data_IF_256557667710
#
_entry.id   IF_256557667710
#
_cell.length_a   1.000
_cell.length_b   1.000
_cell.length_c   1.000
_cell.angle_alpha   90.00
_cell.angle_beta   90.00
_cell.angle_gamma   90.00
#
_symmetry.space_group_name_H-M   'P 1'
#
loop_
_entity.id
_entity.type
_entity.pdbx_description
1 polymer ?
#
# COMPACT_ATOMS: atom_id res chain seq x y z
N UNK A 1 24.23 -7.04 -10.11
CA UNK A 1 23.54 -7.52 -9.12
C UNK A 1 23.79 -8.72 -9.01
N UNK A 2 24.92 -9.58 -7.90
CA UNK A 2 25.19 -10.69 -7.64
C UNK A 2 23.53 -11.39 -7.41
N UNK A 3 23.50 -12.45 -8.33
CA UNK A 3 21.95 -12.93 -8.14
C UNK A 3 21.95 -13.60 -6.65
N UNK A 4 21.44 -13.75 -5.54
CA UNK A 4 21.00 -14.11 -4.46
C UNK A 4 20.58 -14.98 -4.95
N UNK A 5 21.14 -16.95 -4.87
CA UNK A 5 20.91 -17.99 -4.71
C UNK A 5 19.50 -18.37 -3.82
N UNK A 6 17.85 -17.99 -3.98
CA UNK A 6 16.90 -18.09 -2.61
C UNK A 6 16.68 -19.57 -3.01
N UNK A 7 16.92 -20.35 -1.78
CA UNK A 7 16.63 -22.17 -2.02
C UNK A 7 15.25 -22.14 -1.31
N UNK A 8 14.72 -21.35 -0.58
CA UNK A 8 13.32 -21.11 -0.05
C UNK A 8 12.85 -19.80 -0.04
N UNK A 9 10.89 -20.10 -0.23
CA UNK A 9 10.08 -18.61 -0.50
C UNK A 9 10.41 -17.70 1.08
N UNK A 10 10.99 -18.40 2.28
CA UNK A 10 10.80 -17.59 3.26
C UNK A 10 12.22 -16.59 3.38
N UNK A 11 13.00 -16.93 2.70
CA UNK A 11 14.37 -16.14 1.99
C UNK A 11 14.00 -15.34 1.47
N UNK A 12 13.43 -14.93 0.54
CA UNK A 12 12.72 -14.50 -0.51
C UNK A 12 12.09 -13.36 0.37
N UNK A 13 10.68 -13.54 1.02
CA UNK A 13 10.12 -12.99 1.43
C UNK A 13 10.69 -11.83 2.70
N UNK A 14 11.57 -12.33 3.15
CA UNK A 14 12.92 -11.98 4.28
C UNK A 14 13.55 -11.37 3.39
N UNK A 15 13.90 -10.92 2.58
CA UNK A 15 14.98 -10.18 1.33
C UNK A 15 14.09 -9.05 0.92
N UNK A 16 12.57 -9.14 0.81
CA UNK A 16 11.58 -8.07 0.24
C UNK A 16 11.46 -7.53 1.78
N UNK A 17 11.44 -8.19 2.61
CA UNK A 17 10.83 -7.35 4.28
C UNK A 17 12.07 -6.70 4.36
N UNK A 18 13.95 -6.67 4.53
CA UNK A 18 14.48 -6.14 4.88
C UNK A 18 14.09 -4.99 4.04
N UNK A 19 14.58 -4.64 2.44
CA UNK A 19 14.18 -3.86 1.97
C UNK A 19 12.85 -2.67 2.65
N UNK A 20 11.94 -3.04 2.72
CA UNK A 20 10.88 -2.42 2.92
C UNK A 20 11.55 -1.73 4.44
N UNK A 21 11.97 -2.74 5.61
CA UNK A 21 12.39 -2.00 6.83
C UNK A 21 13.69 -0.59 6.81
N UNK A 22 14.47 -1.05 5.96
CA UNK A 22 15.36 -0.05 5.32
C UNK A 22 14.48 1.01 4.83
N UNK A 23 13.97 0.97 3.70
CA UNK A 23 13.37 2.24 3.11
C UNK A 23 11.78 2.55 3.55
N UNK A 24 11.40 1.59 4.02
CA UNK A 24 9.79 2.16 4.40
C UNK A 24 9.76 2.85 6.05
N UNK A 25 9.91 1.63 6.85
CA UNK A 25 9.52 1.61 8.32
C UNK A 25 10.60 2.47 8.68
N UNK A 26 12.14 2.60 8.17
CA UNK A 26 12.96 3.16 9.05
C UNK A 26 13.35 4.29 7.91
N UNK A 27 12.33 4.45 6.71
CA UNK A 27 12.52 5.41 5.91
C UNK A 27 12.39 6.77 6.72
N UNK A 28 13.29 8.18 5.77
CA UNK A 28 12.69 9.31 6.45
C UNK A 28 11.31 10.25 7.09
N UNK A 29 10.13 9.58 5.58
CA UNK A 29 8.67 9.97 6.29
C UNK A 29 8.64 9.35 7.66
N UNK A 30 8.35 8.12 7.92
CA UNK A 30 7.74 7.07 8.76
C UNK A 30 8.24 7.69 10.24
N UNK A 31 9.54 8.25 10.38
CA UNK A 31 10.73 8.58 11.09
C UNK A 31 9.84 9.67 11.61
N UNK A 32 10.21 10.59 10.48
CA UNK A 32 9.32 11.92 11.11
C UNK A 32 8.04 12.20 11.48
N UNK A 33 7.12 11.26 10.88
CA UNK A 33 5.75 11.04 11.24
C UNK A 33 5.54 10.66 12.93
N UNK A 34 6.59 9.94 12.98
CA UNK A 34 6.28 9.00 14.43
C UNK A 34 6.63 10.15 15.27
N UNK A 35 7.35 10.60 15.04
CA UNK A 35 8.74 11.84 16.60
C UNK A 35 7.83 13.16 16.05
N UNK A 36 6.79 13.07 15.41
CA UNK A 36 6.21 14.73 15.68
C UNK A 36 6.30 15.57 15.04
N UNK A 37 7.13 15.83 14.14
CA UNK A 37 8.05 16.64 13.07
C UNK A 37 7.33 17.20 12.28
N UNK A 38 6.34 16.60 12.02
CA UNK A 38 5.37 17.63 10.97
C UNK A 38 4.55 18.76 11.50
N UNK A 39 4.57 19.70 10.41
CA UNK A 39 3.09 20.51 11.08
C UNK A 39 1.45 20.25 10.39
N UNK A 40 0.82 20.47 11.20
CA UNK A 40 -0.50 20.36 10.58
C UNK A 40 -0.78 20.44 9.09
N UNK A 41 -0.25 21.64 8.40
CA UNK A 41 -0.05 21.51 6.91
C UNK A 41 0.56 20.36 6.76
N UNK A 42 1.71 19.70 6.94
CA UNK A 42 2.42 19.05 6.45
C UNK A 42 1.62 17.41 6.55
N UNK A 43 1.01 17.39 7.42
CA UNK A 43 -0.01 16.10 7.54
C UNK A 43 -1.13 16.16 6.37
N UNK A 44 -2.47 17.59 6.42
CA UNK A 44 -2.72 17.72 5.19
C UNK A 44 -2.32 17.81 4.03
N UNK A 45 -1.30 18.16 3.64
CA UNK A 45 -0.63 17.86 2.52
C UNK A 45 -0.60 16.06 2.15
N UNK A 46 0.24 15.19 3.60
CA UNK A 46 0.44 14.12 3.14
C UNK A 46 -1.07 13.42 2.88
N UNK A 47 -2.29 13.72 3.68
CA UNK A 47 -3.77 13.25 3.48
C UNK A 47 -4.15 13.03 2.18
N UNK A 48 -4.10 14.38 1.93
CA UNK A 48 -4.46 14.70 0.04
C UNK A 48 -3.55 14.27 -0.94
N UNK A 49 -2.16 13.30 -1.15
CA UNK A 49 -1.54 13.04 -1.97
C UNK A 49 -2.03 11.50 -1.86
N UNK A 50 -1.67 10.88 -0.77
CA UNK A 50 -2.09 9.69 0.13
C UNK A 50 -4.12 9.17 -0.51
N UNK A 51 -4.71 10.34 -0.71
CA UNK A 51 -5.61 9.86 -1.49
C UNK A 51 -6.27 9.61 -2.85
N UNK A 52 -5.13 9.98 -3.48
CA UNK A 52 -4.75 9.57 -4.84
C UNK A 52 -4.49 7.73 -5.36
N UNK A 53 -3.13 8.05 -4.29
CA UNK A 53 -3.02 6.35 -4.03
C UNK A 53 -4.15 5.15 -3.73
N UNK A 54 -4.44 5.70 -2.59
CA UNK A 54 -5.57 4.66 -1.84
C UNK A 54 -6.90 4.62 -2.88
N UNK A 55 -7.39 6.28 -3.46
CA UNK A 55 -8.59 5.74 -4.43
C UNK A 55 -8.68 4.90 -5.47
N UNK A 56 -6.92 4.74 -6.02
CA UNK A 56 -6.98 3.93 -7.33
C UNK A 56 -6.03 2.70 -7.11
N UNK A 57 -5.86 2.26 -5.44
CA UNK A 57 -5.53 0.84 -5.48
C UNK A 57 -7.05 -0.44 -6.06
N UNK A 58 -7.74 -0.06 -5.90
CA UNK A 58 -8.68 -1.07 -6.69
C UNK A 58 -8.56 -1.05 -8.49
N UNK A 59 -7.83 -0.30 -8.95
CA UNK A 59 -7.67 -0.59 -10.07
C UNK A 59 -6.47 -1.13 -10.11
N UNK A 60 -5.34 -1.25 -8.99
CA UNK A 60 -4.18 -1.81 -9.06
C UNK A 60 -4.86 -3.59 -8.85
N UNK A 61 -5.46 -3.57 -8.19
CA UNK A 61 -6.03 -5.11 -8.28
C UNK A 61 -6.78 -5.31 -9.18
N UNK A 62 -7.78 -5.16 -9.92
CA UNK A 62 -8.06 -4.90 -11.31
C UNK A 62 -7.31 -5.18 -12.50
N UNK A 63 -6.06 -4.65 -12.51
CA UNK A 63 -4.93 -4.88 -13.57
C UNK A 63 -3.99 -6.25 -13.12
N UNK A 64 -4.25 -6.23 -11.45
CA UNK A 64 -3.61 -7.57 -11.01
C UNK A 64 -4.22 -8.87 -11.53
N UNK A 65 -5.78 -8.74 -11.91
CA UNK A 65 -6.81 -9.94 -11.63
C UNK A 65 -6.52 -10.09 -13.14
N UNK A 66 -6.72 -9.07 -14.08
CA UNK A 66 -6.36 -8.91 -15.55
C UNK A 66 -4.98 -9.90 -15.95
N UNK A 67 -3.93 -10.16 -15.16
CA UNK A 67 -2.70 -10.79 -15.52
C UNK A 67 -2.99 -12.28 -15.18
N UNK A 68 -3.63 -12.56 -14.13
CA UNK A 68 -3.90 -14.10 -13.78
C UNK A 68 -4.09 -15.10 -14.77
N UNK A 69 -3.79 -16.20 -14.75
CA UNK A 69 -4.21 -17.37 -15.59
C UNK A 69 -6.06 -17.29 -15.17
N UNK A 70 -6.96 -17.70 -16.09
CA UNK A 70 -8.23 -18.57 -16.12
C UNK A 70 -8.51 -19.48 -15.42
N UNK A 71 -8.02 -19.84 -13.65
CA UNK A 71 -7.80 -20.72 -12.71
C UNK A 71 -8.08 -19.78 -11.64
N UNK A 72 -8.89 -20.09 -10.87
CA UNK A 72 -9.98 -19.59 -9.69
C UNK A 72 -8.77 -19.65 -8.58
N UNK A 73 -7.58 -20.32 -8.62
CA UNK A 73 -7.00 -20.69 -7.16
C UNK A 73 -6.15 -18.86 -7.53
N UNK A 74 -5.57 -18.29 -8.95
CA UNK A 74 -4.56 -17.19 -9.37
C UNK A 74 -5.72 -16.02 -8.63
N UNK A 75 -6.83 -15.46 -9.37
CA UNK A 75 -7.17 -14.88 -9.31
C UNK A 75 -8.37 -14.34 -8.20
N UNK A 76 -9.02 -15.58 -7.72
CA UNK A 76 -9.95 -15.34 -6.31
C UNK A 76 -9.29 -14.38 -5.34
N UNK A 77 -8.06 -15.21 -5.27
CA UNK A 77 -7.44 -14.06 -4.26
C UNK A 77 -7.39 -12.43 -3.86
N UNK A 78 -7.36 -11.78 -5.13
CA UNK A 78 -7.17 -10.93 -5.43
C UNK A 78 -8.54 -10.13 -5.73
N UNK A 79 -9.63 -11.21 -5.91
CA UNK A 79 -11.13 -10.52 -5.78
C UNK A 79 -11.68 -10.10 -4.81
N UNK A 80 -11.04 -11.31 -4.34
CA UNK A 80 -11.62 -11.09 -2.78
C UNK A 80 -11.14 -9.96 -2.10
N UNK A 81 -9.50 -9.58 -2.29
CA UNK A 81 -8.94 -8.27 -1.81
C UNK A 81 -9.68 -6.87 -2.54
N UNK A 82 -10.21 -7.10 -3.68
CA UNK A 82 -10.93 -6.03 -4.49
C UNK A 82 -12.16 -6.15 -3.43
N UNK A 83 -12.80 -7.04 -3.51
CA UNK A 83 -14.14 -7.17 -2.66
C UNK A 83 -14.26 -6.83 -1.35
N UNK A 84 -12.90 -6.89 -0.50
CA UNK A 84 -12.93 -5.73 0.78
C UNK A 84 -12.59 -4.41 0.75
N UNK A 85 -12.24 -3.77 -0.22
CA UNK A 85 -11.79 -2.02 -1.10
C UNK A 85 -13.21 -1.80 -1.15
N UNK A 86 -13.87 -2.66 -1.76
CA UNK A 86 -15.21 -2.09 -1.98
C UNK A 86 -16.04 -2.15 -0.77
N UNK A 87 -16.10 -2.67 0.36
CA UNK A 87 -16.65 -3.10 2.05
C UNK A 87 -17.67 -3.84 1.63
N UNK A 88 -17.16 -5.44 0.86
CA UNK A 88 -18.20 -5.96 0.77
C UNK A 88 -19.44 -5.70 0.30
N UNK A 89 -19.72 -4.79 -0.49
CA UNK A 89 -20.97 -4.09 -0.87
C UNK A 89 -21.60 -3.38 -0.03
N UNK A 90 -20.88 -3.10 1.44
CA UNK A 90 -21.22 -2.55 2.41
C UNK A 90 -21.13 -1.03 2.25
N UNK A 91 -21.84 0.23 1.90
CA UNK A 91 -21.26 1.38 1.58
C UNK A 91 -20.59 2.10 2.45
N UNK A 92 -21.53 1.80 3.73
CA UNK A 92 -20.41 2.18 5.08
C UNK A 92 -19.12 1.66 5.55
N UNK A 93 -18.87 0.46 4.54
CA UNK A 93 -17.47 -0.08 5.07
C UNK A 93 -16.45 -0.15 3.54
N UNK A 94 -17.27 1.29 2.64
CA UNK A 94 -16.08 1.22 1.49
C UNK A 94 -14.37 2.15 1.97
N UNK A 95 -13.61 1.55 1.65
CA UNK A 95 -12.09 2.56 2.04
C UNK A 95 -12.35 3.39 1.64
N UNK A 96 -12.73 3.84 0.80
CA UNK A 96 -13.13 5.15 0.01
C UNK A 96 -13.21 6.27 1.01
N UNK A 97 -14.66 6.36 1.74
CA UNK A 97 -15.67 6.75 2.65
C UNK A 97 -14.77 6.83 4.03
N UNK A 98 -13.98 5.78 4.48
CA UNK A 98 -13.33 5.21 5.78
C UNK A 98 -11.76 6.75 5.80
N UNK A 99 -11.63 7.08 4.42
CA UNK A 99 -10.41 7.43 4.03
C UNK A 99 -11.15 9.04 3.82
N UNK A 100 -12.09 9.03 3.74
CA UNK A 100 -12.60 10.51 3.45
C UNK A 100 -12.89 11.28 5.16
N UNK A 101 -13.18 10.19 6.30
CA UNK A 101 -12.63 10.41 7.69
C UNK A 101 -11.67 11.51 7.85
N UNK A 102 -10.63 10.85 7.46
CA UNK A 102 -9.15 11.22 7.44
C UNK A 102 -9.32 12.38 7.23
N UNK A 103 -9.74 12.24 5.68
CA UNK A 103 -9.29 13.98 5.00
C UNK A 103 -10.30 15.34 5.62
N UNK A 104 -11.53 14.35 5.95
CA UNK A 104 -12.28 15.79 6.67
C UNK A 104 -11.57 16.08 7.81
N UNK A 105 -10.63 15.24 8.62
CA UNK A 105 -9.98 15.59 9.76
C UNK A 105 -8.90 16.28 9.77
N UNK A 106 -8.11 15.84 8.53
CA UNK A 106 -6.48 16.32 8.22
C UNK A 106 -6.60 17.61 7.30
N UNK A 107 -7.38 17.90 6.60
CA UNK A 107 -7.39 18.88 5.65
C UNK A 107 -9.02 19.30 5.44
N UNK A 108 -9.52 20.18 7.03
CA UNK A 108 -11.09 20.32 6.74
C UNK A 108 -11.24 21.74 5.63
N UNK A 109 -10.19 22.53 5.42
CA UNK A 109 -10.89 23.45 4.81
C UNK A 109 -10.82 23.17 2.93
N UNK A 110 -10.15 21.50 2.66
CA UNK A 110 -10.42 21.12 1.45
C UNK A 110 -11.93 20.20 1.44
N UNK A 111 -12.84 21.08 0.25
CA UNK A 111 -14.10 20.29 -0.26
C UNK A 111 -13.67 19.11 -0.61
N UNK A 112 -14.48 18.13 -0.18
CA UNK A 112 -14.48 16.52 -0.48
C UNK A 112 -15.72 16.21 -1.58
N UNK A 113 -15.90 15.88 -2.45
CA UNK A 113 -17.36 15.24 -3.21
C UNK A 113 -18.14 14.28 -2.62
N UNK A 114 -19.27 14.08 -3.46
CA UNK A 114 -20.06 12.79 -3.14
C UNK A 114 -19.06 11.60 -3.40
N UNK A 115 -18.22 11.64 -3.91
CA UNK A 115 -17.24 10.49 -4.40
C UNK A 115 -16.53 10.30 -4.02
N UNK A 116 -16.52 11.38 -2.42
CA UNK A 116 -15.13 10.76 -2.09
C UNK A 116 -13.68 11.65 -2.50
N UNK A 117 -13.73 12.53 -3.24
CA UNK A 117 -12.00 12.97 -4.13
C UNK A 117 -12.64 14.48 -3.55
N UNK A 118 -11.19 14.73 -3.05
CA UNK A 118 -11.18 16.53 -2.52
C UNK A 118 -10.74 17.01 -3.89
N UNK A 119 -11.02 18.29 -3.72
CA UNK A 119 -10.91 19.28 -4.43
C UNK A 119 -9.47 19.83 -4.63
N UNK A 120 -8.47 18.56 -5.01
CA UNK A 120 -7.41 19.17 -4.59
C UNK A 120 -6.24 18.65 -6.40
N UNK A 121 -4.86 19.62 -6.36
CA UNK A 121 -4.13 18.37 -7.42
C UNK A 121 -3.73 17.38 -6.92
N UNK A 122 -3.97 16.06 -8.01
CA UNK A 122 -3.35 15.04 -7.21
C UNK A 122 -1.55 15.29 -7.36
N UNK A 123 -0.95 14.23 -6.57
CA UNK A 123 0.53 14.42 -5.93
C UNK A 123 1.14 13.28 -7.48
N UNK A 124 2.04 14.31 -8.09
CA UNK A 124 3.05 13.69 -9.01
C UNK A 124 3.56 12.08 -8.35
N UNK A 125 4.01 12.06 -7.04
CA UNK A 125 4.28 11.15 -6.40
C UNK A 125 3.26 9.78 -6.36
N UNK A 126 2.34 10.28 -6.39
CA UNK A 126 1.59 9.10 -6.19
C UNK A 126 0.65 8.53 -7.50
N UNK A 127 0.82 9.68 -8.47
CA UNK A 127 0.22 9.51 -10.21
C UNK A 127 1.15 8.27 -10.39
N UNK A 128 2.97 8.39 -10.13
CA UNK A 128 4.00 7.92 -10.46
C UNK A 128 3.82 6.35 -9.96
N UNK A 129 3.58 6.32 -8.71
CA UNK A 129 3.17 4.56 -7.85
C UNK A 129 2.49 4.27 -8.67
N UNK A 130 1.21 4.73 -8.53
CA UNK A 130 -0.07 4.16 -9.48
C UNK A 130 0.06 3.30 -10.85
N UNK A 131 0.67 4.33 -11.48
CA UNK A 131 1.02 4.21 -12.72
C UNK A 131 2.02 2.95 -12.89
N UNK A 132 2.74 3.11 -11.94
CA UNK A 132 4.30 2.48 -12.28
C UNK A 132 3.97 0.52 -11.85
N UNK A 133 2.94 0.31 -11.28
CA UNK A 133 2.31 -0.50 -10.43
C UNK A 133 1.50 -1.01 -11.50
N UNK A 134 0.41 -0.40 -12.15
CA UNK A 134 -0.86 -0.90 -13.23
C UNK A 134 0.54 -0.90 -14.60
N UNK A 135 1.35 -0.49 -14.99
CA UNK A 135 1.86 -0.83 -16.02
C UNK A 135 3.15 -1.81 -15.73
N UNK A 136 3.41 -2.52 -14.98
CA UNK A 136 3.93 -3.49 -13.79
C UNK A 136 3.01 -4.83 -14.65
N UNK A 137 2.06 -4.39 -14.01
CA UNK A 137 0.64 -5.94 -14.22
C UNK A 137 0.21 -5.80 -15.32
N UNK A 138 0.33 -4.90 -16.25
CA UNK A 138 -0.15 -4.96 -17.53
C UNK A 138 0.72 -5.76 -19.02
N UNK A 139 2.30 -6.28 -18.23
CA UNK A 139 2.60 -6.87 -18.88
C UNK A 139 3.39 -8.17 -17.94
N UNK A 140 2.78 -8.48 -16.87
CA UNK A 140 3.72 -9.57 -16.00
C UNK A 140 3.07 -11.06 -16.05
N UNK A 141 3.33 -11.87 -16.15
CA UNK A 141 3.27 -13.20 -16.05
C UNK A 141 2.08 -13.45 -14.39
N UNK A 142 1.44 -14.47 -14.30
CA UNK A 142 0.73 -14.65 -13.17
C UNK A 142 1.45 -14.53 -11.94
N UNK A 143 2.59 -15.29 -12.21
CA UNK A 143 4.05 -15.65 -10.86
C UNK A 143 4.61 -14.36 -10.34
N UNK A 144 4.84 -13.51 -11.53
CA UNK A 144 5.17 -11.85 -11.21
C UNK A 144 4.20 -11.00 -10.96
N UNK A 145 2.39 -10.73 -11.64
CA UNK A 145 1.67 -10.09 -10.73
C UNK A 145 1.16 -10.95 -9.03
N UNK A 146 1.13 -11.85 -8.77
CA UNK A 146 0.72 -12.49 -7.56
C UNK A 146 2.00 -11.94 -6.61
N UNK A 147 3.21 -12.17 -6.97
CA UNK A 147 4.75 -11.86 -6.34
C UNK A 147 4.34 -10.16 -5.87
N UNK A 148 4.14 -9.39 -7.03
CA UNK A 148 3.90 -8.03 -7.03
C UNK A 148 2.99 -6.99 -6.10
N UNK A 149 2.02 -8.42 -5.91
CA UNK A 149 0.83 -7.67 -5.13
C UNK A 149 1.39 -8.26 -3.92
N UNK A 150 1.10 -9.68 -3.71
CA UNK A 150 1.15 -10.19 -2.47
C UNK A 150 2.80 -9.91 -1.54
N UNK A 151 3.72 -9.72 -2.25
CA UNK A 151 5.60 -9.39 -1.81
C UNK A 151 5.48 -7.62 -1.31
N UNK A 152 5.09 -7.39 -2.94
CA UNK A 152 5.29 -5.67 -3.33
C UNK A 152 4.22 -4.89 -2.66
N UNK A 153 3.03 -4.88 -1.56
CA UNK A 153 2.14 -4.67 -1.29
C UNK A 153 1.60 -4.80 0.40
N UNK A 154 0.84 -6.55 -0.35
CA UNK A 154 0.21 -6.88 1.16
C UNK A 154 1.18 -7.32 2.04
N UNK A 155 2.30 -7.46 1.59
CA UNK A 155 3.21 -8.96 3.08
C UNK A 155 3.72 -7.05 4.38
N UNK A 156 3.77 -5.90 3.78
CA UNK A 156 4.09 -5.27 4.64
C UNK A 156 2.89 -3.79 5.00
N UNK A 157 2.01 -4.19 4.63
CA UNK A 157 1.04 -2.75 4.44
C UNK A 157 -0.01 -2.82 5.64
N UNK A 158 -0.27 -3.96 6.65
CA UNK A 158 -0.51 -3.81 7.80
C UNK A 158 0.17 -3.65 8.76
N UNK A 159 1.81 -3.47 8.48
CA UNK A 159 2.73 -2.83 9.57
C UNK A 159 3.14 -1.26 8.97
N UNK A 160 3.32 -0.97 8.21
CA UNK A 160 3.82 0.23 7.56
C UNK A 160 2.07 0.90 8.01
N UNK A 161 0.86 0.49 7.29
CA UNK A 161 -0.22 1.65 7.75
C UNK A 161 -0.64 1.73 9.33
N UNK A 162 -0.21 0.10 10.16
CA UNK A 162 -0.06 0.67 11.52
C UNK A 162 0.51 1.42 12.17
N UNK A 163 2.11 1.94 11.45
CA UNK A 163 2.70 2.76 12.02
C UNK A 163 2.61 4.23 11.34
N UNK A 164 1.92 4.18 10.26
CA UNK A 164 1.28 5.94 9.54
C UNK A 164 -0.03 6.29 10.67
N UNK A 165 -0.79 4.72 11.24
CA UNK A 165 -1.87 5.08 11.99
C UNK A 165 -1.58 5.69 13.38
N UNK A 166 -0.34 4.90 14.02
CA UNK A 166 0.30 5.25 15.04
C UNK A 166 1.11 6.53 15.47
N UNK A 167 1.73 7.28 14.34
CA UNK A 167 2.35 8.28 14.19
C UNK A 167 1.21 9.17 14.30
N UNK A 168 0.12 9.47 13.06
CA UNK A 168 -1.07 10.27 13.50
C UNK A 168 -1.61 10.24 14.52
N UNK A 169 -1.58 9.91 15.39
CA UNK A 169 -2.06 9.56 17.05
C UNK A 169 -1.02 10.70 17.96
N UNK A 170 0.33 11.10 17.05
CA UNK A 170 1.07 11.87 17.89
C UNK A 170 0.70 12.98 18.88
N UNK A 171 1.12 13.38 19.86
CA UNK A 171 0.29 15.19 20.22
C UNK A 171 0.12 15.69 19.52
N UNK A 172 1.22 16.07 18.93
CA UNK A 172 1.84 17.34 17.94
C UNK A 172 0.93 17.37 17.10
N UNK A 173 0.32 16.61 16.33
CA UNK A 173 -0.63 16.73 15.22
C UNK A 173 -2.24 16.67 15.57
N UNK A 174 -2.32 16.97 16.94
CA UNK A 174 -3.75 16.51 17.46
C UNK A 174 -3.92 17.61 18.79
N UNK A 175 -2.94 18.79 18.07
CA UNK A 175 -3.60 19.79 19.54
C UNK A 175 -5.06 20.75 19.51
N UNK A 176 -5.16 20.96 18.03
CA UNK A 176 -6.29 21.80 18.12
C UNK A 176 -7.37 20.69 17.47
N UNK A 177 -7.20 19.77 16.88
CA UNK A 177 -8.34 18.80 16.26
C UNK A 177 -7.91 17.24 16.21
N UNK A 178 -8.82 16.42 16.56
CA UNK A 178 -8.19 14.96 17.04
C UNK A 178 -8.41 14.56 15.06
N UNK A 179 -7.29 13.84 14.81
CA UNK A 179 -7.31 12.95 13.42
C UNK A 179 -8.23 11.65 13.52
N UNK A 180 -8.40 11.53 12.81
CA UNK A 180 -9.25 10.41 12.78
C UNK A 180 -8.85 9.33 11.77
N UNK A 181 -8.05 8.23 12.44
CA UNK A 181 -6.95 7.54 11.90
C UNK A 181 -7.56 5.76 11.90
N UNK A 182 -8.92 6.08 11.27
CA UNK A 182 -9.60 4.73 11.50
C UNK A 182 -9.31 4.01 10.08
N UNK A 183 -9.22 5.07 9.35
CA UNK A 183 -8.28 3.83 7.78
C UNK A 183 -7.01 3.13 8.14
N UNK A 184 -6.65 3.72 8.36
CA UNK A 184 -5.07 3.15 9.14
C UNK A 184 -5.07 1.97 9.96
N UNK A 185 -6.11 2.51 10.97
CA UNK A 185 -6.03 1.09 12.39
C UNK A 185 -6.96 -0.10 11.32
N UNK A 186 -7.84 0.26 11.07
CA UNK A 186 -8.89 -1.11 10.39
C UNK A 186 -7.73 -1.85 9.32
N UNK A 187 -6.65 -1.53 8.32
CA UNK A 187 -5.72 -1.91 7.79
C UNK A 187 -4.63 -2.72 8.83
N UNK A 188 -4.23 -2.28 9.83
CA UNK A 188 -3.48 -2.98 10.41
C UNK A 188 -3.90 -4.39 11.69
N UNK A 189 -5.42 -4.27 12.13
CA UNK A 189 -5.92 -5.07 12.47
C UNK A 189 -6.48 -6.01 11.89
N UNK A 190 -7.18 -6.19 10.86
CA UNK A 190 -8.19 -6.78 10.45
C UNK A 190 -8.17 -7.69 9.15
N UNK A 191 -7.55 -6.62 8.09
CA UNK A 191 -7.82 -7.24 6.90
C UNK A 191 -6.68 -7.69 5.83
N UNK A 192 -4.94 -6.79 6.57
CA UNK A 192 -4.18 -7.23 5.74
C UNK A 192 -3.31 -8.46 5.77
N UNK A 193 -3.13 -8.95 7.02
CA UNK A 193 -2.71 -10.40 7.41
C UNK A 193 -3.09 -11.56 6.79
N UNK A 194 -4.44 -11.08 6.33
CA UNK A 194 -5.31 -12.32 5.38
C UNK A 194 -5.25 -12.38 3.99
N UNK A 195 -4.68 -10.93 3.64
CA UNK A 195 -4.69 -10.76 2.06
C UNK A 195 -3.25 -11.21 1.14
N UNK A 196 -2.29 -10.83 2.40
CA UNK A 196 -1.18 -11.38 2.00
C UNK A 196 -0.66 -12.99 2.29
N UNK A 197 -1.63 -13.66 3.16
CA UNK A 197 -1.74 -15.11 3.47
C UNK A 197 -2.17 -15.79 2.29
N UNK A 198 -3.63 -15.08 1.65
CA UNK A 198 -4.10 -15.95 0.91
C UNK A 198 -3.00 -15.54 -0.65
N UNK A 199 -1.85 -15.08 -0.54
CA UNK A 199 -1.33 -14.57 -2.21
C UNK A 199 -0.16 -15.38 -1.46
N UNK A 200 0.47 -15.83 -0.75
CA UNK A 200 1.82 -16.77 -0.07
C UNK A 200 1.01 -18.27 -0.23
N UNK A 201 0.27 -18.55 0.15
CA UNK A 201 -0.62 -20.16 -0.35
C UNK A 201 -0.66 -20.26 -1.65
N UNK A 202 -0.40 -19.37 -2.80
CA UNK A 202 0.20 -19.68 -3.66
C UNK A 202 1.62 -19.47 -4.10
N UNK A 203 2.44 -18.53 -3.87
CA UNK A 203 3.69 -18.56 -4.20
C UNK A 203 4.45 -19.09 -3.30
N UNK A 204 3.98 -19.79 -1.84
CA UNK A 204 5.12 -21.05 -1.96
C UNK A 204 4.80 -22.16 -2.51
N UNK A 205 4.36 -22.51 -3.25
CA UNK A 205 3.66 -24.05 -4.48
C UNK A 205 5.10 -23.63 -5.30
N UNK A 206 5.82 -22.76 -5.54
CA UNK A 206 6.93 -22.14 -6.33
C UNK A 206 8.29 -22.27 -6.23
N UNK A 207 8.70 -23.68 -5.86
CA UNK A 207 10.17 -23.55 -5.21
C UNK A 207 11.41 -23.39 -6.18
N UNK A 208 11.10 -23.60 -7.61
CA UNK A 208 12.00 -23.33 -8.41
C UNK A 208 13.34 -22.26 -8.48
N UNK A 209 14.58 -22.27 -8.44
CA UNK A 209 15.45 -21.43 -8.08
C UNK A 209 14.74 -20.35 -9.16
N UNK A 210 14.16 -20.27 -10.73
CA UNK A 210 14.14 -19.53 -11.14
C UNK A 210 12.85 -18.46 -10.72
N UNK A 211 11.59 -19.16 -10.67
CA UNK A 211 10.18 -18.87 -9.80
C UNK A 211 10.89 -17.70 -8.16
N UNK A 212 11.54 -18.40 -8.03
CA UNK A 212 12.28 -17.96 -6.29
C UNK A 212 12.71 -16.66 -6.56
N UNK A 213 13.66 -16.60 -7.71
CA UNK A 213 14.25 -15.28 -8.19
C UNK A 213 13.28 -14.32 -9.09
N UNK A 214 11.92 -15.04 -9.69
CA UNK A 214 11.56 -14.09 -10.11
C UNK A 214 10.38 -13.37 -9.48
N UNK A 215 10.08 -13.87 -7.90
CA UNK A 215 9.19 -13.75 -6.82
C UNK A 215 9.77 -12.62 -6.26
N UNK A 216 10.78 -12.43 -5.92
CA UNK A 216 11.60 -11.46 -5.30
C UNK A 216 11.70 -10.64 -6.13
N UNK A 217 12.16 -10.57 -7.50
CA UNK A 217 12.27 -9.34 -8.61
C UNK A 217 10.87 -8.79 -8.65
N UNK A 218 10.03 -9.60 -8.69
CA UNK A 218 8.87 -8.45 -8.76
C UNK A 218 7.95 -8.18 -7.47
N UNK A 219 8.31 -8.48 -6.78
CA UNK A 219 7.83 -8.06 -4.78
C UNK A 219 8.67 -7.24 -4.80
N UNK A 220 10.13 -6.71 -4.89
CA UNK A 220 11.13 -5.84 -4.81
C UNK A 220 10.60 -4.47 -5.78
N UNK A 221 10.45 -5.34 -6.48
CA UNK A 221 10.01 -3.69 -7.61
C UNK A 221 9.19 -2.70 -6.96
N UNK A 222 8.26 -3.67 -7.01
CA UNK A 222 6.69 -2.84 -6.31
C UNK A 222 6.80 -2.49 -5.19
N UNK A 223 7.39 -2.97 -4.07
CA UNK A 223 7.51 -2.22 -2.68
C UNK A 223 8.74 -1.23 -2.74
N UNK A 224 9.68 -1.22 -3.57
CA UNK A 224 10.70 -0.44 -3.89
C UNK A 224 9.88 0.71 -4.59
N UNK A 225 9.15 0.81 -5.67
CA UNK A 225 7.86 1.72 -5.96
C UNK A 225 6.88 2.42 -5.14
N UNK A 226 7.23 2.02 -3.67
CA UNK A 226 6.01 2.23 -2.77
C UNK A 226 7.03 2.94 -1.77
N UNK A 227 8.55 2.45 -1.85
CA UNK A 227 9.62 3.30 -0.95
C UNK A 227 9.54 4.65 -1.33
N UNK A 228 10.07 4.29 -3.28
CA UNK A 228 9.94 5.94 -3.81
C UNK A 228 8.88 6.56 -3.31
N UNK A 229 7.66 6.13 -2.96
CA UNK A 229 6.83 7.27 -3.22
C UNK A 229 6.46 8.33 -1.53
N UNK A 230 6.73 6.90 -0.75
CA UNK A 230 7.22 7.63 0.51
C UNK A 230 8.37 8.96 0.83
N UNK A 231 9.48 8.48 -0.11
CA UNK A 231 10.55 9.33 -0.30
C UNK A 231 10.21 11.11 -0.64
N UNK A 232 9.47 10.57 -1.86
CA UNK A 232 9.14 11.50 -2.90
C UNK A 232 7.84 12.56 -2.18
N UNK A 233 6.84 11.98 -1.58
CA UNK A 233 5.94 12.83 -0.30
C UNK A 233 7.03 13.64 0.42
N UNK A 234 7.97 12.99 1.16
CA UNK A 234 8.55 13.41 2.21
C UNK A 234 9.26 14.45 1.69
N UNK A 235 10.11 14.37 0.54
CA UNK A 235 10.73 15.74 -0.20
C UNK A 235 9.37 17.16 -0.52
N UNK A 236 8.37 16.39 -1.13
CA UNK A 236 7.60 17.32 -1.44
C UNK A 236 6.79 18.43 0.16
N UNK A 237 6.38 17.94 1.43
CA UNK A 237 6.04 17.98 2.31
C UNK A 237 7.14 18.87 3.11
N UNK A 238 7.97 18.17 3.48
CA UNK A 238 9.42 18.12 4.17
C UNK A 238 9.89 19.85 4.23
#
# INVERSE_FOLDING_TARGET
MKSNAFHAYEEVEQAVMDKVRERIIEGPFLTALLNGEFSERQIAEFALHYSYYSRNFPRVLGAAIAAMEPLDKWWVPIADNLWDEAGRGNPKAYHSRMYRTFLESAAPDIEINEEHVPNYPDSPAAKKAVDTFIRFLQSATPLEAMAAVGLGSELFAGEVMGLIGKGLKHPNYNRDRNLNVTFWMAHADSHEPRHYQLCKDILIQHTGSDDLETIYRAGVKIAMSEADFYDDIYRSIA
#
